data_IF_132462525193
#
_entry.id   IF_132462525193
#
_cell.length_a   1.000
_cell.length_b   1.000
_cell.length_c   1.000
_cell.angle_alpha   90.00
_cell.angle_beta   90.00
_cell.angle_gamma   90.00
#
_symmetry.space_group_name_H-M   'P 1'
#
loop_
_entity.id
_entity.type
_entity.pdbx_description
1 polymer ?
#
# COMPACT_ATOMS: atom_id res chain seq x y z
N UNK A 1 -9.52 -19.43 24.59
CA UNK A 1 -9.24 -17.87 25.12
C UNK A 1 -9.32 -17.22 23.05
N UNK A 2 -10.07 -16.28 23.41
CA UNK A 2 -10.00 -15.82 21.52
C UNK A 2 -7.99 -14.95 21.16
N UNK A 3 -7.98 -15.19 20.42
CA UNK A 3 -6.82 -14.56 19.91
C UNK A 3 -6.86 -13.17 19.57
N UNK A 4 -5.93 -12.08 19.78
CA UNK A 4 -6.12 -10.66 19.85
C UNK A 4 -5.03 -10.65 18.31
N UNK A 5 -5.68 -9.59 17.83
CA UNK A 5 -4.82 -9.75 16.68
C UNK A 5 -4.30 -7.92 16.43
N UNK A 6 -2.91 -7.98 15.96
CA UNK A 6 -2.95 -6.17 16.06
C UNK A 6 -2.40 -6.13 14.45
N UNK A 7 -3.11 -5.24 13.63
CA UNK A 7 -3.15 -5.16 11.98
C UNK A 7 -2.71 -3.77 11.95
N UNK A 8 -1.98 -3.80 11.03
CA UNK A 8 -1.34 -2.03 10.50
C UNK A 8 -1.63 -2.20 9.21
N UNK A 9 -2.11 -0.96 8.93
CA UNK A 9 -2.46 -0.68 7.35
C UNK A 9 -2.04 0.38 7.21
N UNK A 10 -1.17 -0.03 5.71
CA UNK A 10 -0.48 1.06 5.18
C UNK A 10 -1.39 1.36 3.67
N UNK A 11 -1.58 2.65 3.08
CA UNK A 11 -2.45 2.46 1.81
C UNK A 11 -2.78 4.20 1.66
N UNK A 12 -3.87 4.30 0.85
CA UNK A 12 -4.11 5.71 0.30
C UNK A 12 -5.59 5.97 0.45
N UNK A 13 -6.25 6.38 -0.18
CA UNK A 13 -7.52 6.98 0.05
C UNK A 13 -8.65 6.40 0.30
N UNK A 14 -8.87 5.01 0.03
CA UNK A 14 -9.52 3.72 -0.03
C UNK A 14 -9.18 2.88 1.62
N UNK A 15 -8.06 3.18 2.40
CA UNK A 15 -8.07 2.56 3.74
C UNK A 15 -8.32 3.91 4.47
N UNK A 16 -8.41 5.33 3.97
CA UNK A 16 -8.48 6.53 4.89
C UNK A 16 -10.10 6.52 5.37
N UNK A 17 -10.91 6.10 3.99
CA UNK A 17 -12.43 5.97 3.80
C UNK A 17 -13.06 5.54 5.24
N UNK A 18 -13.60 6.44 6.25
CA UNK A 18 -14.18 5.72 7.80
C UNK A 18 -14.75 4.67 7.62
N UNK A 19 -15.86 4.81 6.67
CA UNK A 19 -16.83 3.57 6.53
C UNK A 19 -16.40 2.59 5.62
N UNK A 20 -14.97 2.50 5.07
CA UNK A 20 -14.85 1.50 4.20
C UNK A 20 -13.89 0.54 4.88
N UNK A 21 -12.61 0.05 4.26
CA UNK A 21 -11.44 -1.29 4.53
C UNK A 21 -11.59 -0.87 6.21
N UNK A 22 -11.02 0.08 6.38
CA UNK A 22 -10.82 0.26 7.85
C UNK A 22 -11.71 0.43 9.09
N UNK A 23 -12.81 0.58 8.36
CA UNK A 23 -14.44 0.33 9.58
C UNK A 23 -14.17 -1.63 9.42
N UNK A 24 -13.78 -2.73 8.18
CA UNK A 24 -14.39 -3.39 8.17
C UNK A 24 -13.41 -4.13 9.21
N UNK A 25 -11.57 -3.64 9.14
CA UNK A 25 -10.78 -3.99 9.61
C UNK A 25 -11.17 -3.90 11.18
N UNK A 26 -11.48 -3.44 12.01
CA UNK A 26 -12.09 -3.53 13.05
C UNK A 26 -13.26 -4.61 13.99
N UNK A 27 -12.58 -5.18 14.53
CA UNK A 27 -13.46 -6.35 15.47
C UNK A 27 -13.07 -6.38 16.84
N UNK A 28 -13.78 -7.23 17.60
CA UNK A 28 -13.95 -7.38 19.18
C UNK A 28 -12.19 -7.85 19.52
N UNK A 29 -11.74 -8.68 18.46
CA UNK A 29 -10.41 -9.13 18.39
C UNK A 29 -9.04 -8.66 17.70
N UNK A 30 -9.34 -7.26 17.57
CA UNK A 30 -8.56 -6.59 16.49
C UNK A 30 -8.14 -5.57 16.70
N UNK A 31 -6.77 -4.84 17.45
CA UNK A 31 -6.72 -3.56 17.35
C UNK A 31 -5.94 -3.04 15.90
N UNK A 32 -6.77 -2.31 15.16
CA UNK A 32 -6.05 -1.88 13.57
C UNK A 32 -5.40 -0.44 13.95
N UNK A 33 -3.73 -0.46 13.55
CA UNK A 33 -3.41 0.59 13.67
C UNK A 33 -2.98 1.32 12.44
N UNK A 34 -4.03 2.58 11.82
CA UNK A 34 -4.54 2.56 10.44
C UNK A 34 -2.76 3.99 9.93
N UNK A 35 -1.87 3.65 9.54
CA UNK A 35 -0.98 4.43 8.60
C UNK A 35 -0.96 4.86 7.78
N UNK A 36 -2.62 4.73 7.15
CA UNK A 36 -2.59 5.17 5.70
C UNK A 36 -2.84 7.02 5.51
N UNK A 37 -2.66 7.62 4.85
CA UNK A 37 -2.99 8.68 3.73
C UNK A 37 -3.37 8.80 2.43
N UNK A 38 -4.10 9.83 2.39
CA UNK A 38 -4.82 10.24 1.03
C UNK A 38 -3.72 10.39 0.04
N UNK A 39 -3.72 9.90 -1.45
CA UNK A 39 -3.61 9.95 -2.12
C UNK A 39 -1.73 8.69 -2.45
N UNK A 40 -1.67 8.51 -1.29
CA UNK A 40 -0.28 7.76 -0.76
C UNK A 40 -0.16 6.90 -1.81
N UNK A 41 1.41 6.88 -2.50
CA UNK A 41 2.09 5.49 -3.12
C UNK A 41 3.03 4.70 -2.57
N UNK A 42 3.46 4.02 -3.21
CA UNK A 42 4.28 2.99 -1.87
C UNK A 42 5.97 3.80 -1.63
N UNK A 43 5.74 5.14 -1.83
CA UNK A 43 7.18 6.10 -1.60
C UNK A 43 6.61 6.03 0.17
N UNK A 44 5.31 6.63 0.38
CA UNK A 44 4.78 6.98 1.50
C UNK A 44 4.66 6.33 2.58
N UNK A 45 3.99 5.08 2.10
CA UNK A 45 4.34 3.98 2.70
C UNK A 45 5.63 3.04 3.29
N UNK A 46 6.79 3.14 2.19
CA UNK A 46 7.75 3.31 2.76
C UNK A 46 8.19 4.46 4.31
N UNK A 47 8.36 5.83 3.51
CA UNK A 47 8.18 6.54 5.00
C UNK A 47 8.02 6.07 6.27
N UNK A 48 6.58 5.72 6.16
CA UNK A 48 5.60 5.06 7.27
C UNK A 48 6.99 3.89 7.87
N UNK A 49 6.68 2.91 7.21
CA UNK A 49 7.56 1.92 7.78
C UNK A 49 9.46 2.68 8.20
N UNK A 50 9.88 3.75 8.03
CA UNK A 50 10.98 3.82 8.72
C UNK A 50 10.47 4.94 9.57
N UNK A 51 9.79 5.49 9.97
CA UNK A 51 9.34 6.18 11.19
C UNK A 51 9.67 5.73 12.24
N UNK A 52 10.25 6.32 13.21
CA UNK A 52 10.58 5.89 14.44
C UNK A 52 9.13 5.45 15.79
N UNK A 53 7.99 6.87 15.52
CA UNK A 53 6.96 6.29 16.13
C UNK A 53 6.33 5.24 15.76
N UNK A 54 6.33 4.51 14.70
CA UNK A 54 5.50 3.31 14.10
C UNK A 54 6.41 2.05 14.33
N UNK A 55 7.74 2.06 14.61
CA UNK A 55 8.21 0.99 15.30
C UNK A 55 7.71 -0.33 15.96
N UNK A 56 7.40 0.78 16.87
CA UNK A 56 6.73 -0.55 18.34
C UNK A 56 5.42 -1.41 17.24
N UNK A 57 4.59 -0.58 16.53
CA UNK A 57 3.66 -1.15 15.73
C UNK A 57 3.88 -2.42 14.82
N UNK A 58 4.80 -1.59 13.94
CA UNK A 58 5.24 -2.74 13.11
C UNK A 58 5.73 -4.10 13.78
N UNK A 59 6.06 -3.87 14.97
CA UNK A 59 6.93 -4.99 15.50
C UNK A 59 6.03 -6.31 16.47
N UNK A 60 5.03 -5.70 16.52
CA UNK A 60 3.99 -6.68 17.09
C UNK A 60 2.89 -6.76 16.18
N UNK A 61 3.05 -6.09 14.93
CA UNK A 61 1.93 -6.56 13.47
C UNK A 61 1.59 -8.07 13.86
N UNK A 62 -0.07 -8.59 13.44
CA UNK A 62 -0.03 -10.02 13.05
C UNK A 62 0.40 -10.24 11.64
N UNK A 63 -0.22 -8.73 11.10
CA UNK A 63 -0.64 -8.89 9.76
C UNK A 63 -0.44 -7.35 9.44
N UNK A 64 0.08 -7.03 8.01
CA UNK A 64 0.54 -5.86 7.67
C UNK A 64 -0.33 -5.65 6.41
N UNK A 65 -1.04 -4.58 6.37
CA UNK A 65 -2.15 -4.63 4.84
C UNK A 65 -1.52 -3.16 4.28
N UNK A 66 -0.90 -3.47 2.62
CA UNK A 66 -0.91 -2.17 1.58
C UNK A 66 -1.91 -2.29 0.59
N UNK A 67 -2.42 -0.93 0.39
CA UNK A 67 -2.75 -0.98 -1.26
C UNK A 67 -2.38 0.57 -1.34
N UNK A 68 -1.87 0.42 -2.85
CA UNK A 68 -1.62 1.85 -3.68
C UNK A 68 -1.35 1.92 -5.15
N UNK A 69 -1.98 1.03 -5.40
CA UNK A 69 -1.48 1.20 -6.95
C UNK A 69 -2.38 1.64 -8.11
N UNK A 70 -3.70 2.20 -7.27
CA UNK A 70 -4.61 3.16 -7.86
C UNK A 70 -4.18 4.74 -8.05
N UNK A 71 -3.37 4.84 -6.19
CA UNK A 71 -2.53 6.21 -6.44
C UNK A 71 -1.06 6.24 -7.17
N UNK A 72 -1.11 5.26 -7.56
CA UNK A 72 0.43 5.29 -8.11
C UNK A 72 0.33 5.43 -9.43
N UNK A 73 -0.32 4.76 -10.05
CA UNK A 73 -1.33 4.83 -11.19
C UNK A 73 -1.60 6.28 -11.75
N UNK A 74 -2.44 7.29 -10.63
CA UNK A 74 -2.76 8.79 -10.42
C UNK A 74 -2.24 9.59 -10.79
N UNK A 75 -0.85 9.42 -9.59
CA UNK A 75 0.00 10.22 -9.49
C UNK A 75 1.43 10.10 -10.68
N UNK A 76 1.37 8.85 -11.18
CA UNK A 76 1.90 8.76 -12.70
C UNK A 76 1.56 9.74 -13.93
N UNK A 77 0.20 9.43 -13.87
CA UNK A 77 -0.85 10.26 -15.21
C UNK A 77 -0.97 11.55 -14.72
N UNK A 78 -1.64 11.74 -13.64
CA UNK A 78 -1.87 13.03 -13.72
C UNK A 78 -2.08 13.95 -12.17
N UNK A 79 -1.52 14.04 -11.62
CA UNK A 79 -1.40 14.65 -10.32
C UNK A 79 0.12 15.11 -10.11
N UNK A 80 0.60 14.61 -10.04
CA UNK A 80 2.46 15.05 -9.72
C UNK A 80 2.81 14.42 -10.59
N UNK A 81 3.27 13.61 -11.62
CA UNK A 81 3.96 13.27 -13.11
C UNK A 81 5.00 12.37 -12.62
N UNK A 82 4.61 11.61 -11.19
CA UNK A 82 6.10 11.13 -10.55
C UNK A 82 6.08 9.98 -12.04
N UNK A 83 7.67 10.06 -12.10
CA UNK A 83 8.31 9.08 -13.17
C UNK A 83 8.10 7.31 -13.26
N UNK A 84 7.85 7.10 -14.17
CA UNK A 84 7.18 5.40 -14.07
C UNK A 84 8.66 5.39 -13.35
N UNK A 85 9.61 4.94 -13.65
CA UNK A 85 10.80 4.22 -13.06
C UNK A 85 10.82 4.35 -11.62
N UNK A 86 10.42 5.52 -11.01
CA UNK A 86 10.22 5.89 -9.53
C UNK A 86 9.24 5.21 -8.90
N UNK A 87 8.46 5.26 -9.62
CA UNK A 87 7.28 4.64 -9.18
C UNK A 87 7.54 3.36 -8.90
N UNK A 88 7.95 2.91 -10.26
CA UNK A 88 8.57 1.03 -10.07
C UNK A 88 9.27 0.70 -9.09
N UNK A 89 10.43 1.54 -8.78
CA UNK A 89 11.73 1.46 -7.97
C UNK A 89 10.49 1.58 -6.28
N UNK A 90 9.68 2.57 -6.22
CA UNK A 90 9.13 2.59 -4.91
C UNK A 90 8.70 1.47 -4.64
N UNK A 91 7.96 0.78 -5.35
CA UNK A 91 7.25 -0.09 -5.11
C UNK A 91 8.23 -1.34 -4.67
N UNK A 92 8.90 -2.11 -5.30
CA UNK A 92 10.48 -2.88 -5.09
C UNK A 92 10.60 -2.13 -3.69
N UNK A 93 10.93 -1.42 -3.17
CA UNK A 93 11.49 -0.63 -2.23
C UNK A 93 10.70 -0.90 -1.00
N UNK A 94 9.93 -0.28 -1.41
CA UNK A 94 8.91 -0.94 0.18
C UNK A 94 8.67 -2.39 0.08
N UNK A 95 8.41 -3.22 -0.82
CA UNK A 95 8.11 -4.87 -0.74
C UNK A 95 9.47 -5.69 0.11
N UNK A 96 10.63 -4.97 -0.15
CA UNK A 96 11.55 -5.79 0.50
C UNK A 96 11.70 -4.96 1.84
N UNK A 97 11.14 -3.79 2.28
CA UNK A 97 11.48 -3.27 3.58
C UNK A 97 10.40 -3.99 4.31
N UNK A 98 9.37 -4.50 4.04
CA UNK A 98 7.91 -5.18 4.25
C UNK A 98 9.21 -6.69 4.85
N UNK A 99 9.35 -6.95 3.56
CA UNK A 99 9.89 -8.36 3.90
C UNK A 99 11.56 -8.42 4.85
N UNK A 100 11.74 -7.76 5.36
CA UNK A 100 12.54 -7.40 6.12
C UNK A 100 11.97 -7.44 7.66
N UNK A 101 10.57 -6.97 7.69
CA UNK A 101 9.85 -7.19 8.89
C UNK A 101 9.39 -8.58 9.20
N UNK A 102 9.46 -9.55 8.67
CA UNK A 102 9.26 -11.11 8.91
C UNK A 102 7.72 -10.91 9.26
N UNK A 103 6.69 -10.28 8.99
CA UNK A 103 5.37 -10.45 9.27
C UNK A 103 4.80 -10.70 8.16
N UNK A 104 3.45 -11.45 8.39
CA UNK A 104 2.18 -11.76 7.46
C UNK A 104 2.43 -10.51 6.65
N UNK A 105 2.13 -10.61 5.40
CA UNK A 105 1.58 -9.34 4.65
C UNK A 105 0.55 -9.70 3.47
N UNK A 106 0.05 -8.84 3.54
CA UNK A 106 -1.39 -8.63 2.54
C UNK A 106 -1.40 -7.66 1.47
N UNK A 107 -0.92 -7.51 0.13
CA UNK A 107 -0.97 -6.66 -0.65
C UNK A 107 -2.06 -7.01 -1.32
N UNK A 108 -2.86 -5.88 -1.58
CA UNK A 108 -4.51 -5.79 -1.83
C UNK A 108 -4.03 -4.66 -3.38
N UNK A 109 -4.45 -5.37 -4.61
CA UNK A 109 -4.76 -4.63 -5.79
C UNK A 109 -6.32 -4.23 -6.52
N UNK A 110 -6.60 -2.84 -5.85
CA UNK A 110 -8.37 -2.34 -5.55
C UNK A 110 -8.17 -2.34 -7.44
N UNK A 111 -9.35 -2.11 -7.66
CA UNK A 111 -9.98 -2.27 -9.12
C UNK A 111 -10.03 -0.76 -9.64
N UNK A 112 -9.44 -0.44 -11.28
CA UNK A 112 -9.88 0.95 -11.67
C UNK A 112 -9.62 0.39 -13.15
N UNK A 113 -10.66 1.81 -13.84
CA UNK A 113 -10.87 1.37 -15.48
C UNK A 113 -9.49 1.24 -16.05
N UNK A 114 -8.99 0.27 -16.21
CA UNK A 114 -7.19 0.30 -16.88
C UNK A 114 -7.16 0.75 -18.37
N UNK A 115 -8.40 1.30 -19.41
CA UNK A 115 -8.53 1.73 -20.40
C UNK A 115 -7.71 3.61 -20.08
N UNK A 116 -8.03 3.65 -19.12
CA UNK A 116 -8.15 5.31 -18.86
C UNK A 116 -6.74 5.82 -18.58
N UNK A 117 -5.82 5.01 -18.26
CA UNK A 117 -4.76 4.91 -18.02
C UNK A 117 -2.98 4.10 -18.57
N UNK A 118 -2.39 4.99 -19.38
CA UNK A 118 -1.02 4.13 -19.83
C UNK A 118 -0.22 3.78 -18.68
N UNK A 119 0.57 2.78 -18.76
CA UNK A 119 1.10 2.16 -17.90
C UNK A 119 0.73 1.18 -16.66
N UNK A 120 -0.41 1.97 -16.52
CA UNK A 120 -1.58 0.94 -15.16
C UNK A 120 -1.27 -0.54 -14.93
N UNK A 121 -1.12 -1.26 -16.59
CA UNK A 121 -0.78 -2.95 -16.09
C UNK A 121 1.04 -2.77 -16.06
N UNK A 122 1.85 -1.91 -16.27
CA UNK A 122 2.64 -2.43 -15.74
C UNK A 122 3.30 -1.85 -14.23
N UNK A 123 2.41 -1.14 -13.67
CA UNK A 123 2.64 -1.06 -12.23
C UNK A 123 2.06 -2.10 -11.39
N UNK A 124 0.76 -2.56 -12.12
CA UNK A 124 0.08 -3.65 -11.36
C UNK A 124 1.12 -4.64 -11.29
N UNK A 125 1.41 -5.18 -12.41
CA UNK A 125 2.52 -6.02 -12.38
C UNK A 125 3.78 -6.20 -11.59
N UNK A 126 3.91 -4.85 -11.52
CA UNK A 126 4.73 -4.99 -10.21
C UNK A 126 5.04 -5.33 -8.97
N UNK A 127 4.07 -4.86 -8.65
CA UNK A 127 2.97 -5.38 -7.46
C UNK A 127 3.23 -6.92 -7.51
N UNK A 128 2.48 -7.40 -7.92
CA UNK A 128 2.19 -8.58 -8.34
C UNK A 128 3.67 -9.55 -8.35
N UNK A 129 4.73 -9.34 -9.41
CA UNK A 129 6.07 -9.59 -9.37
C UNK A 129 6.44 -9.72 -8.16
N UNK A 130 6.85 -8.36 -6.89
CA UNK A 130 7.23 -8.13 -5.58
C UNK A 130 6.36 -9.25 -4.75
N UNK A 131 5.22 -9.18 -4.92
CA UNK A 131 4.10 -10.23 -4.22
C UNK A 131 5.09 -11.76 -3.93
N UNK A 132 4.56 -11.81 -5.14
CA UNK A 132 5.12 -13.36 -5.72
C UNK A 132 6.55 -13.66 -5.33
N UNK A 133 7.62 -12.74 -5.26
CA UNK A 133 8.98 -12.95 -5.23
C UNK A 133 9.49 -12.92 -3.32
N UNK A 134 8.10 -12.16 -2.84
CA UNK A 134 8.73 -12.25 -1.55
C UNK A 134 7.80 -13.08 -0.59
N UNK A 135 7.05 -13.68 -1.92
CA UNK A 135 5.90 -14.69 -1.15
C UNK A 135 5.24 -13.86 -0.25
N UNK A 136 4.09 -13.01 -0.45
CA UNK A 136 3.24 -11.61 0.37
C UNK A 136 1.74 -13.05 -0.38
N UNK A 137 0.94 -12.90 0.76
CA UNK A 137 -0.52 -12.83 0.17
C UNK A 137 -1.08 -11.77 -0.78
N UNK A 138 -1.28 -11.56 -1.65
CA UNK A 138 -2.26 -10.71 -2.50
C UNK A 138 -3.53 -11.53 -3.12
N UNK A 139 -4.36 -10.48 -2.89
CA UNK A 139 -5.96 -10.45 -3.53
C UNK A 139 -5.71 -9.28 -4.18
N UNK A 140 -5.71 -9.65 -5.69
CA UNK A 140 -6.18 -9.22 -6.59
C UNK A 140 -7.65 -8.64 -7.27
N UNK A 141 -7.78 -7.29 -6.83
CA UNK A 141 -9.41 -7.44 -7.37
C UNK A 141 -9.24 -7.02 -8.80
N UNK A 142 -8.28 -6.11 -9.25
CA UNK A 142 -8.14 -5.80 -10.58
C UNK A 142 -8.08 -6.94 -11.34
N UNK A 143 -7.35 -7.54 -11.06
CA UNK A 143 -7.31 -8.70 -12.09
C UNK A 143 -8.81 -9.52 -11.95
N UNK A 144 -9.15 -9.50 -11.13
CA UNK A 144 -10.62 -10.10 -11.59
C UNK A 144 -11.90 -9.31 -11.92
N UNK A 145 -11.42 -8.30 -11.94
CA UNK A 145 -12.45 -7.44 -12.35
C UNK A 145 -12.13 -7.91 -13.78
N UNK A 146 -10.71 -7.86 -14.35
CA UNK A 146 -10.67 -7.94 -15.88
C UNK A 146 -11.29 -8.80 -16.26
N UNK A 147 -10.81 -10.12 -15.77
CA UNK A 147 -11.61 -11.58 -16.18
C UNK A 147 -12.78 -11.65 -16.21
N UNK A 148 -13.72 -11.24 -14.87
CA UNK A 148 -14.84 -11.56 -14.80
C UNK A 148 -15.70 -9.97 -15.89
N UNK A 149 -14.74 -9.10 -16.45
CA UNK A 149 -15.52 -7.82 -16.94
C UNK A 149 -16.33 -7.10 -16.64
N UNK A 150 -16.01 -7.00 -15.17
CA UNK A 150 -16.67 -5.83 -14.28
C UNK A 150 -16.63 -4.50 -14.44
N UNK A 151 -15.75 -3.94 -15.39
CA UNK A 151 -15.59 -2.33 -15.29
C UNK A 151 -16.93 -1.47 -15.24
N UNK A 152 -18.01 -2.02 -16.17
CA UNK A 152 -18.93 -1.20 -16.22
C UNK A 152 -20.09 -1.24 -14.73
N UNK A 153 -19.71 -1.88 -14.11
CA UNK A 153 -19.75 -1.58 -12.10
C UNK A 153 -19.06 -0.78 -11.75
N UNK A 154 -18.14 -0.69 -11.61
CA UNK A 154 -17.22 0.37 -11.28
C UNK A 154 -16.94 1.63 -12.07
N UNK A 155 -17.36 1.98 -12.87
CA UNK A 155 -17.43 3.03 -13.53
C UNK A 155 -17.96 4.35 -12.92
N UNK A 156 -19.11 3.69 -12.12
CA UNK A 156 -19.26 4.74 -11.37
C UNK A 156 -18.66 5.28 -10.23
N UNK A 157 -17.61 4.33 -9.78
CA UNK A 157 -17.26 5.06 -8.31
C UNK A 157 -15.98 5.68 -8.28
N UNK A 158 -15.10 6.17 -9.38
CA UNK A 158 -13.81 6.95 -9.70
C UNK A 158 -12.59 5.57 -8.73
N UNK A 159 -11.79 6.42 -8.50
CA UNK A 159 -10.63 6.06 -7.66
C UNK A 159 -11.28 5.40 -6.35
N UNK A 160 -12.04 5.88 -5.91
CA UNK A 160 -12.35 5.49 -4.70
C UNK A 160 -13.54 3.93 -5.37
N UNK A 161 -13.64 2.76 -3.86
CA UNK A 161 -14.06 1.75 -3.62
C UNK A 161 -15.49 1.94 -3.47
N UNK A 162 -16.55 1.05 -3.52
CA UNK A 162 -17.97 1.04 -2.42
C UNK A 162 -17.69 1.00 -0.91
N UNK A 163 -17.95 2.23 -0.18
CA UNK A 163 -17.14 1.75 1.26
C UNK A 163 -18.02 0.74 1.78
N UNK A 164 -19.48 0.37 2.02
CA UNK A 164 -20.32 -0.57 1.66
C UNK A 164 -19.37 -1.99 1.55
N UNK A 165 -19.04 -2.18 0.65
CA UNK A 165 -18.15 -3.70 -0.39
C UNK A 165 -16.58 -3.60 0.45
N UNK A 166 -15.79 -2.10 0.69
CA UNK A 166 -14.10 -2.79 1.46
C UNK A 166 -14.75 -2.40 3.16
N UNK A 167 -15.98 -2.28 3.61
CA UNK A 167 -16.06 -2.81 4.76
C UNK A 167 -16.28 -4.42 5.26
N UNK A 168 -17.30 -4.88 4.09
CA UNK A 168 -16.97 -6.58 4.11
C UNK A 168 -16.18 -7.03 3.42
N UNK A 169 -15.08 -6.22 2.84
CA UNK A 169 -13.81 -7.01 2.46
C UNK A 169 -12.85 -7.18 3.61
N UNK A 170 -12.77 -5.71 4.19
CA UNK A 170 -12.19 -5.77 5.59
C UNK A 170 -12.96 -7.18 7.13
N UNK A 171 -13.82 -7.30 6.90
CA UNK A 171 -14.66 -7.87 7.65
C UNK A 171 -14.01 -9.49 7.51
N UNK A 172 -13.57 -10.28 6.10
CA UNK A 172 -14.05 -11.07 5.85
C UNK A 172 -11.86 -11.52 5.76
N UNK A 173 -11.32 -10.09 5.62
CA UNK A 173 -9.91 -10.14 5.79
C UNK A 173 -9.42 -10.54 7.66
N UNK A 174 -10.29 -10.31 8.63
CA UNK A 174 -9.82 -10.31 9.80
C UNK A 174 -10.50 -11.77 10.34
N UNK A 175 -11.44 -12.37 9.60
CA UNK A 175 -11.64 -13.69 9.76
C UNK A 175 -10.90 -14.67 8.93
N UNK A 176 -10.20 -14.35 8.54
CA UNK A 176 -8.98 -15.07 7.26
C UNK A 176 -7.40 -14.97 8.21
N UNK A 177 -7.28 -14.05 8.84
CA UNK A 177 -6.30 -13.70 9.68
C UNK A 177 -5.32 -14.73 9.79
N UNK A 178 -5.66 -16.21 10.35
CA UNK A 178 -4.84 -17.29 10.53
C UNK A 178 -4.37 -17.82 9.22
N UNK A 179 -5.31 -17.37 7.93
CA UNK A 179 -4.91 -18.61 6.72
C UNK A 179 -3.61 -18.03 5.66
N UNK A 180 -3.44 -16.72 6.06
CA UNK A 180 -2.57 -15.90 5.70
C UNK A 180 -1.20 -16.57 6.10
N UNK A 181 0.08 -16.64 5.10
CA UNK A 181 1.44 -17.12 5.55
C UNK A 181 2.17 -15.92 5.46
N UNK A 182 3.27 -16.87 5.80
CA UNK A 182 4.65 -15.90 6.63
C UNK A 182 4.76 -15.91 5.16
N UNK A 183 6.45 -14.58 5.10
CA UNK A 183 6.94 -13.63 3.80
C UNK A 183 7.49 -15.78 3.40
N UNK A 184 8.15 -15.70 2.46
CA UNK A 184 8.66 -16.87 1.48
C UNK A 184 9.84 -16.38 0.75
N UNK A 185 10.59 -15.38 0.93
CA UNK A 185 11.58 -15.23 -0.69
C UNK A 185 12.20 -16.35 -1.23
N UNK A 186 11.75 -16.06 -2.28
CA UNK A 186 12.35 -17.15 -3.28
C UNK A 186 13.85 -17.36 -4.48
N UNK A 187 14.37 -15.75 -4.27
CA UNK A 187 15.30 -14.84 -4.51
C UNK A 187 16.05 -14.17 -3.62
N UNK A 188 16.76 -13.81 -2.60
CA UNK A 188 18.00 -12.55 -2.11
C UNK A 188 17.55 -11.79 -3.09
N UNK A 189 17.28 -10.65 -2.53
CA UNK A 189 17.16 -9.46 -2.70
C UNK A 189 17.56 -8.69 -1.65
N UNK A 190 19.14 -8.00 -1.94
CA UNK A 190 19.34 -6.86 -1.11
C UNK A 190 19.88 -5.96 -2.05
N UNK A 191 19.02 -5.05 -3.05
CA UNK A 191 18.95 -4.20 -3.61
C UNK A 191 18.37 -2.66 -3.26
N UNK A 192 18.52 -2.80 -2.24
CA UNK A 192 17.22 -1.30 -1.62
C UNK A 192 18.45 -0.87 -0.97
N UNK A 193 18.72 0.81 -1.74
CA UNK A 193 19.34 1.67 -0.66
C UNK A 193 19.28 2.09 0.85
N UNK A 194 20.16 2.30 1.34
CA UNK A 194 20.25 3.15 2.86
C UNK A 194 19.36 4.24 3.05
N UNK A 195 18.00 3.62 3.48
CA UNK A 195 17.22 4.48 3.45
C UNK A 195 17.15 5.76 5.21
N UNK A 196 17.27 7.40 4.59
CA UNK A 196 17.89 7.56 5.95
C UNK A 196 16.30 8.82 6.00
N UNK A 197 15.23 9.20 7.17
CA UNK A 197 14.54 9.88 7.05
C UNK A 197 15.52 10.98 7.89
N UNK A 198 15.39 12.37 7.44
CA UNK A 198 15.67 13.91 7.58
C UNK A 198 14.81 14.55 8.26
N UNK A 199 14.68 15.10 9.26
CA UNK A 199 14.15 15.98 9.91
C UNK A 199 14.49 17.74 9.32
N UNK A 200 13.61 18.31 9.44
CA UNK A 200 14.03 20.26 9.17
C UNK A 200 15.09 20.32 9.90
N UNK A 201 15.31 19.86 10.98
CA UNK A 201 16.48 20.25 12.04
C UNK A 201 17.74 19.73 11.03
N UNK A 202 17.89 18.67 10.49
CA UNK A 202 19.15 18.03 10.09
C UNK A 202 19.32 17.95 8.41
N UNK A 203 18.36 19.16 7.76
CA UNK A 203 18.66 19.91 6.91
C UNK A 203 19.49 20.70 6.76
N UNK A 204 20.79 21.17 5.80
CA UNK A 204 21.16 21.91 6.04
C UNK A 204 20.57 23.02 4.87
N UNK A 205 19.95 24.42 5.51
CA UNK A 205 20.02 25.19 5.06
C UNK A 205 20.93 25.76 4.08
N UNK A 206 20.62 25.57 2.66
CA UNK A 206 21.74 26.81 2.39
C UNK A 206 21.66 28.16 2.43
N UNK A 207 22.56 29.08 2.84
CA UNK A 207 22.42 30.45 2.98
C UNK A 207 22.50 30.73 2.13
N UNK A 208 22.02 30.85 1.02
CA UNK A 208 22.24 31.85 -0.44
C UNK A 208 21.53 31.20 -1.52
N UNK A 209 20.54 31.42 -2.28
CA UNK A 209 19.43 31.35 -3.27
C UNK A 209 18.34 31.73 -3.58
N UNK A 210 18.16 32.85 -3.15
CA UNK A 210 16.64 33.32 -3.54
C UNK A 210 16.31 32.95 -4.71
N UNK A 211 16.03 31.72 -5.41
CA UNK A 211 15.29 31.75 -6.86
C UNK A 211 13.97 31.61 -6.91
N UNK A 212 13.53 32.62 -7.54
CA UNK A 212 11.54 32.54 -7.83
C UNK A 212 11.41 31.42 -8.23
N UNK A 213 10.61 30.41 -7.22
CA UNK A 213 10.69 29.17 -7.94
C UNK A 213 8.77 29.95 -8.81
N UNK A 214 9.45 29.73 -10.32
CA UNK A 214 7.51 29.72 -11.28
C UNK A 214 6.64 29.09 -10.69
N UNK A 215 5.38 29.87 -10.20
CA UNK A 215 4.40 29.11 -10.08
C UNK A 215 3.88 28.25 -11.18
#
# INVERSE_FOLDING_TARGET
MSQNYHIVLLGGSNSVMVNGLQKGLRGENVKLTNLALGSSISLQNLYELKREKNQEFLQIADLIITESNINEIANHHGYSFVPLSTILASVHWLYEELYRLKKKVLILLLPYNPSLYQYATAIDNAHRACANQYGFNCIDMQGHYIRENMFGFYGSFGAHQMARLMNYFGQNIIKHIPLFKSPKQKIPCNANPEFRILTPREMQTSAGGGGDFPY
#
